data_IF_118209084837
#
_entry.id   IF_118209084837
#
_cell.length_a   1.000
_cell.length_b   1.000
_cell.length_c   1.000
_cell.angle_alpha   90.00
_cell.angle_beta   90.00
_cell.angle_gamma   90.00
#
_symmetry.space_group_name_H-M   'P 1'
#
loop_
_entity.id
_entity.type
_entity.pdbx_description
1 polymer ?
#
# COMPACT_ATOMS: atom_id res chain seq x y z
N UNK A 1 20.03 11.71 -24.50
CA UNK A 1 18.60 12.04 -24.33
C UNK A 1 17.81 11.19 -22.96
N UNK A 2 17.46 9.99 -23.44
CA UNK A 2 16.14 9.35 -22.33
C UNK A 2 17.23 8.99 -21.36
N UNK A 3 17.89 8.19 -21.21
CA UNK A 3 19.00 8.18 -19.52
C UNK A 3 18.78 9.21 -18.27
N UNK A 4 18.51 10.61 -18.86
CA UNK A 4 18.69 11.68 -18.28
C UNK A 4 17.21 11.41 -17.30
N UNK A 5 16.14 10.73 -17.96
CA UNK A 5 14.33 11.12 -17.27
C UNK A 5 13.57 9.56 -17.40
N UNK A 6 14.40 8.94 -17.23
CA UNK A 6 14.16 7.23 -17.62
C UNK A 6 13.17 7.12 -15.80
N UNK A 7 14.14 7.21 -14.94
CA UNK A 7 13.32 7.69 -13.33
C UNK A 7 11.88 8.09 -13.29
N UNK A 8 11.88 9.08 -13.65
CA UNK A 8 10.74 9.91 -13.73
C UNK A 8 9.57 9.40 -14.62
N UNK A 9 9.91 9.26 -16.17
CA UNK A 9 9.26 8.20 -16.68
C UNK A 9 8.95 7.46 -16.44
N UNK A 10 9.61 6.00 -15.55
CA UNK A 10 9.20 4.79 -15.07
C UNK A 10 8.56 5.39 -13.62
N UNK A 11 8.07 6.13 -12.79
CA UNK A 11 7.18 7.15 -11.51
C UNK A 11 5.72 7.29 -12.65
N UNK A 12 6.04 7.94 -14.04
CA UNK A 12 4.71 8.31 -14.47
C UNK A 12 3.76 7.15 -14.71
N UNK A 13 4.81 6.30 -15.32
CA UNK A 13 3.85 5.26 -16.23
C UNK A 13 3.35 4.75 -14.58
N UNK A 14 4.18 3.81 -13.45
CA UNK A 14 3.65 3.28 -12.48
C UNK A 14 2.44 4.07 -11.84
N UNK A 15 2.26 5.22 -11.82
CA UNK A 15 1.15 6.12 -11.43
C UNK A 15 -0.19 6.32 -12.15
N UNK A 16 0.22 6.02 -13.81
CA UNK A 16 -0.46 6.02 -14.51
C UNK A 16 -1.26 4.37 -14.57
N UNK A 17 -0.31 3.44 -14.61
CA UNK A 17 -1.17 1.97 -14.51
C UNK A 17 -1.88 2.05 -12.78
N UNK A 18 -1.40 3.08 -11.94
CA UNK A 18 -2.06 2.11 -10.84
C UNK A 18 -3.10 3.18 -10.71
N UNK A 19 -3.56 4.49 -10.99
CA UNK A 19 -4.72 5.22 -11.34
C UNK A 19 -5.79 4.47 -12.46
N UNK A 20 -5.21 3.58 -13.31
CA UNK A 20 -6.11 2.97 -14.40
C UNK A 20 -6.78 1.63 -13.54
N UNK A 21 -5.83 0.81 -13.09
CA UNK A 21 -6.09 0.08 -12.08
C UNK A 21 -7.17 0.30 -11.51
N UNK A 22 -7.21 1.12 -10.48
CA UNK A 22 -7.85 1.90 -9.21
C UNK A 22 -9.28 2.20 -9.79
N UNK A 23 -9.29 2.84 -11.36
CA UNK A 23 -10.36 3.29 -11.48
C UNK A 23 -11.47 2.27 -12.11
N UNK A 24 -10.68 1.67 -13.07
CA UNK A 24 -11.03 -0.22 -13.85
C UNK A 24 -12.13 -0.66 -12.11
N UNK A 25 -10.91 -1.09 -11.28
CA UNK A 25 -11.62 -1.84 -9.90
C UNK A 25 -12.73 -1.10 -9.31
N UNK A 26 -12.86 0.34 -9.40
CA UNK A 26 -13.73 1.19 -8.45
C UNK A 26 -14.83 0.89 -9.63
N UNK A 27 -15.23 0.75 -10.68
CA UNK A 27 -15.98 1.03 -11.58
C UNK A 27 -16.58 -0.31 -11.86
N UNK A 28 -16.32 -1.36 -11.73
CA UNK A 28 -16.40 -2.79 -12.23
C UNK A 28 -16.54 -3.53 -11.03
N UNK A 29 -15.75 -3.22 -9.27
CA UNK A 29 -16.18 -3.74 -8.50
C UNK A 29 -17.50 -3.73 -8.04
N UNK A 30 -18.03 -2.35 -8.28
CA UNK A 30 -19.53 -1.53 -7.51
C UNK A 30 -19.17 -1.46 -5.83
N UNK A 31 -18.48 -2.41 -4.99
CA UNK A 31 -18.31 -2.67 -3.77
C UNK A 31 -17.34 -3.13 -3.08
N UNK A 32 -16.25 -2.87 -4.23
CA UNK A 32 -14.77 -2.95 -4.12
C UNK A 32 -14.26 -2.18 -2.07
N UNK A 33 -14.84 -2.66 -1.26
CA UNK A 33 -14.49 -2.22 -0.26
C UNK A 33 -12.52 -3.24 -0.14
N UNK A 34 -11.81 -1.71 0.12
CA UNK A 34 -10.68 -1.78 0.12
C UNK A 34 -10.29 -2.55 1.77
N UNK A 35 -10.88 -3.51 1.78
CA UNK A 35 -10.62 -4.09 3.27
C UNK A 35 -9.04 -4.80 3.41
N UNK A 36 -8.60 -4.38 4.29
CA UNK A 36 -6.84 -5.04 4.50
C UNK A 36 -6.65 -6.46 4.85
N UNK A 37 -5.32 -6.41 4.54
CA UNK A 37 -5.02 -7.76 4.23
C UNK A 37 -5.48 -8.92 4.81
N UNK A 38 -5.64 -8.13 6.28
CA UNK A 38 -6.46 -9.46 7.75
C UNK A 38 -7.91 -9.73 7.25
N UNK A 39 -8.85 -8.56 6.75
CA UNK A 39 -10.26 -9.39 6.38
C UNK A 39 -10.05 -10.27 5.13
N UNK A 40 -9.23 -10.10 4.00
CA UNK A 40 -9.07 -10.94 2.75
C UNK A 40 -8.61 -12.48 3.17
N UNK A 41 -7.20 -12.04 3.96
CA UNK A 41 -6.80 -13.13 4.47
C UNK A 41 -7.62 -14.53 5.05
N UNK A 42 -8.06 -13.64 6.05
CA UNK A 42 -9.58 -14.63 7.14
C UNK A 42 -10.24 -15.20 6.41
N UNK A 43 -10.88 -14.50 5.15
CA UNK A 43 -11.88 -14.89 4.37
C UNK A 43 -11.88 -16.09 3.83
N UNK A 44 -10.51 -15.83 3.13
CA UNK A 44 -10.01 -17.08 2.22
C UNK A 44 -9.47 -18.04 3.21
N UNK A 45 -8.76 -17.94 4.28
CA UNK A 45 -8.70 -19.04 5.32
C UNK A 45 -9.69 -19.86 5.75
N UNK A 46 -10.39 -19.52 5.93
CA UNK A 46 -12.16 -20.02 6.48
C UNK A 46 -12.81 -20.63 5.41
N UNK A 47 -12.77 -19.78 4.32
CA UNK A 47 -13.36 -21.04 2.58
C UNK A 47 -12.21 -21.84 2.57
N UNK A 48 -11.00 -22.52 2.68
CA UNK A 48 -10.16 -23.02 2.48
C UNK A 48 -9.94 -24.22 3.70
N UNK A 49 -10.22 -23.57 4.55
CA UNK A 49 -10.20 -24.65 6.07
C UNK A 49 -11.65 -25.36 6.63
N UNK A 50 -12.62 -24.64 6.12
CA UNK A 50 -13.68 -25.39 6.14
C UNK A 50 -14.51 -24.77 7.99
N UNK A 51 -13.55 -24.17 8.15
CA UNK A 51 -13.95 -23.79 9.91
C UNK A 51 -13.66 -22.08 9.55
N UNK A 52 -15.07 -21.45 10.59
CA UNK A 52 -15.57 -20.10 10.72
C UNK A 52 -14.39 -19.58 10.98
N UNK A 53 -14.60 -18.37 10.81
CA UNK A 53 -13.33 -17.26 10.66
C UNK A 53 -12.81 -17.12 12.42
N UNK A 54 -14.24 -16.94 13.65
CA UNK A 54 -14.31 -16.92 14.76
C UNK A 54 -13.89 -18.52 15.77
N UNK A 55 -13.49 -19.16 14.80
CA UNK A 55 -12.93 -20.59 15.29
C UNK A 55 -11.72 -20.55 15.16
N UNK A 56 -10.76 -19.83 14.47
CA UNK A 56 -9.36 -19.84 13.84
C UNK A 56 -8.67 -19.47 14.93
N UNK A 57 -7.94 -20.53 15.69
CA UNK A 57 -6.63 -20.06 16.64
C UNK A 57 -5.48 -19.50 15.98
N UNK A 58 -4.82 -18.60 15.96
CA UNK A 58 -3.08 -18.22 15.51
C UNK A 58 -2.25 -19.45 16.10
N UNK A 59 -1.43 -19.87 15.40
CA UNK A 59 -0.31 -20.73 15.71
C UNK A 59 0.74 -20.22 17.01
N UNK A 60 0.52 -18.37 16.77
CA UNK A 60 1.31 -17.70 17.34
C UNK A 60 0.41 -16.25 18.30
N UNK A 61 0.65 -16.41 19.48
CA UNK A 61 0.23 -15.22 20.13
C UNK A 61 -0.14 -13.64 19.31
N UNK A 62 -1.14 -13.38 18.21
CA UNK A 62 -1.07 -12.51 17.54
C UNK A 62 -1.19 -11.00 18.57
N UNK A 63 -0.12 -10.13 18.77
CA UNK A 63 -0.64 -9.14 19.36
C UNK A 63 -1.85 -7.98 18.13
N UNK A 64 -3.32 -7.69 19.15
CA UNK A 64 -4.21 -7.23 18.59
C UNK A 64 -4.34 -5.69 19.09
N UNK A 65 -4.19 -4.26 18.52
CA UNK A 65 -4.22 -3.13 19.25
C UNK A 65 -6.02 -3.03 19.87
N UNK A 66 -5.64 -2.02 20.94
CA UNK A 66 -7.04 -2.52 21.85
C UNK A 66 -7.83 -1.42 21.00
N UNK A 67 -7.78 -0.61 19.84
CA UNK A 67 -9.21 0.15 19.20
C UNK A 67 -8.29 0.29 17.92
N UNK A 68 -9.43 0.26 17.03
CA UNK A 68 -9.79 0.49 15.33
C UNK A 68 -8.82 2.15 15.20
N UNK A 69 -9.26 2.91 16.48
CA UNK A 69 -8.57 4.13 15.94
C UNK A 69 -6.67 4.24 16.11
N UNK A 70 -6.38 2.96 16.93
CA UNK A 70 -4.38 3.00 17.01
C UNK A 70 -4.49 2.01 15.79
N UNK A 71 -5.45 1.21 15.41
CA UNK A 71 -4.29 0.56 14.10
C UNK A 71 -4.68 1.56 12.76
N UNK A 72 -5.72 2.58 12.78
CA UNK A 72 -5.62 3.70 11.68
C UNK A 72 -4.72 4.58 11.81
N UNK A 73 -4.24 4.80 12.98
CA UNK A 73 -2.87 5.50 13.50
C UNK A 73 -1.83 5.19 13.61
N UNK A 74 -1.31 3.79 13.44
CA UNK A 74 -0.13 3.11 13.02
C UNK A 74 -0.15 2.77 11.35
N UNK A 75 -1.23 2.83 10.85
CA UNK A 75 -1.14 3.08 10.11
C UNK A 75 -1.05 4.22 8.46
N UNK A 76 -1.63 5.20 9.22
CA UNK A 76 -1.38 6.88 9.19
C UNK A 76 0.15 7.29 9.19
N UNK A 77 0.85 6.79 10.11
CA UNK A 77 2.15 6.90 10.51
C UNK A 77 2.94 6.26 9.66
N UNK A 78 2.92 4.71 8.82
CA UNK A 78 3.84 4.25 8.08
C UNK A 78 3.57 5.10 6.70
N UNK A 79 2.36 5.01 6.32
CA UNK A 79 2.26 6.05 5.60
C UNK A 79 3.06 7.33 5.16
N UNK A 80 2.93 8.24 6.46
CA UNK A 80 3.60 9.67 6.71
C UNK A 80 5.26 9.32 6.33
N UNK A 81 5.84 8.53 7.29
CA UNK A 81 7.00 7.72 7.08
C UNK A 81 7.91 7.60 5.63
N UNK A 82 6.26 6.77 5.19
CA UNK A 82 6.83 6.32 3.54
C UNK A 82 7.14 7.47 2.80
N UNK A 83 5.89 8.76 2.48
CA UNK A 83 5.87 9.80 2.18
C UNK A 83 7.01 10.89 1.81
N UNK A 84 7.65 10.73 3.38
CA UNK A 84 8.90 11.55 3.80
C UNK A 84 10.21 10.83 2.87
N UNK A 85 10.14 9.36 3.23
CA UNK A 85 11.38 8.91 2.37
C UNK A 85 11.68 9.19 0.72
N UNK A 86 10.31 9.20 0.37
CA UNK A 86 9.78 9.29 -1.18
C UNK A 86 9.95 10.51 -1.75
N UNK A 87 9.75 11.52 -0.66
CA UNK A 87 9.96 12.94 -1.35
C UNK A 87 11.46 12.84 -0.87
N UNK A 88 12.04 12.64 0.22
CA UNK A 88 13.81 12.90 0.30
C UNK A 88 14.43 12.11 -1.16
N UNK A 89 13.99 11.27 -1.42
CA UNK A 89 14.69 10.37 -2.69
C UNK A 89 14.59 11.60 -3.45
N UNK A 90 13.41 11.99 -4.18
CA UNK A 90 13.39 12.61 -5.24
C UNK A 90 14.11 14.11 -5.07
N UNK A 91 13.91 14.52 -4.03
CA UNK A 91 14.81 15.66 -3.54
C UNK A 91 16.37 15.59 -3.46
N UNK A 92 17.06 14.25 -3.22
CA UNK A 92 18.18 14.25 -3.18
C UNK A 92 18.65 14.15 -4.85
N UNK A 93 17.66 13.84 -5.43
CA UNK A 93 18.22 13.69 -7.22
C UNK A 93 18.01 14.76 -7.84
N UNK A 94 16.91 16.03 -7.83
CA UNK A 94 16.79 17.31 -8.01
C UNK A 94 17.98 17.87 -7.12
N UNK A 95 18.68 17.84 -5.87
CA UNK A 95 19.58 18.67 -6.08
C UNK A 95 21.18 17.93 -6.24
N UNK A 96 20.95 16.99 -6.93
CA UNK A 96 22.44 16.35 -7.27
C UNK A 96 22.71 16.86 -8.89
N UNK A 97 21.70 17.34 -9.66
CA UNK A 97 21.30 17.60 -11.00
C UNK A 97 21.80 19.30 -10.85
N UNK A 98 21.43 19.82 -9.82
CA UNK A 98 22.09 21.52 -9.33
C UNK A 98 23.56 21.41 -9.39
N UNK A 99 23.91 20.59 -8.70
CA UNK A 99 25.50 20.31 -8.50
C UNK A 99 26.38 20.06 -9.57
N UNK A 100 26.14 19.99 -10.85
CA UNK A 100 26.76 19.67 -12.39
C UNK A 100 26.53 20.88 -13.19
N UNK A 101 26.32 21.42 -12.92
CA UNK A 101 26.07 23.09 -14.06
C UNK A 101 26.71 24.09 -13.25
#
# INVERSE_FOLDING_TARGET
MWARYRLEILAIVAILCFCGIFLYSSVLLGDAEYAGSDTIGSSRVAELAGVSEEDFQPLIPQWEPPSGEIESCLFALQAAIGGIFVGWVFGYWKGQKSRSS
#
